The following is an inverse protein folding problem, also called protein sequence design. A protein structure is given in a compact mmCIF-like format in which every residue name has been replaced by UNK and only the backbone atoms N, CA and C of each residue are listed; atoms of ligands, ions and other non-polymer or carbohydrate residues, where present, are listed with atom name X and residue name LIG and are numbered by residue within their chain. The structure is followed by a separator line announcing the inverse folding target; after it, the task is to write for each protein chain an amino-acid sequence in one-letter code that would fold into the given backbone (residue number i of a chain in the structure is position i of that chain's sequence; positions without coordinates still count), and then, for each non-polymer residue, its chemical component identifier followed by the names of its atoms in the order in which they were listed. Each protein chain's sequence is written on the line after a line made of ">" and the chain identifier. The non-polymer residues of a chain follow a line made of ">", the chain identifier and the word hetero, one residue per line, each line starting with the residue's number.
data_IF_883262332827
#
_entry.id   IF_883262332827
#
_cell.length_a   1.000
_cell.length_b   1.000
_cell.length_c   1.000
_cell.angle_alpha   90.00
_cell.angle_beta   90.00
_cell.angle_gamma   90.00
#
_symmetry.space_group_name_H-M   'P 1'
#
loop_
_entity.id
_entity.type
_entity.pdbx_description
1 polymer ?
#
# COMPACT_ATOMS: atom_id res chain seq x y z
N UNK A 1 -6.14 -14.23 -17.61
CA UNK A 1 -7.46 -12.90 -17.19
C UNK A 1 -6.91 -11.84 -16.28
N UNK A 2 -7.58 -10.53 -16.06
CA UNK A 2 -6.83 -9.03 -15.53
C UNK A 2 -8.17 -9.07 -14.70
N UNK A 3 -8.11 -8.07 -13.92
CA UNK A 3 -8.85 -7.38 -13.29
C UNK A 3 -8.81 -6.15 -14.40
N UNK A 4 -10.35 -5.56 -15.01
CA UNK A 4 -10.22 -4.24 -15.22
C UNK A 4 -11.31 -3.75 -14.36
N UNK A 5 -10.62 -2.31 -13.71
CA UNK A 5 -10.83 -1.47 -12.50
C UNK A 5 -12.57 -0.69 -13.27
N UNK A 6 -12.75 -0.39 -14.45
CA UNK A 6 -14.12 -0.15 -14.79
C UNK A 6 -15.09 -1.17 -14.02
N UNK A 7 -15.23 -2.57 -14.32
CA UNK A 7 -15.92 -3.62 -13.91
C UNK A 7 -15.77 -4.44 -12.94
N UNK A 8 -14.44 -4.51 -12.51
CA UNK A 8 -14.22 -5.53 -11.86
C UNK A 8 -14.82 -5.54 -10.61
N UNK A 9 -15.59 -4.39 -10.34
CA UNK A 9 -15.99 -3.68 -8.87
C UNK A 9 -17.33 -4.09 -8.44
N UNK A 10 -17.73 -4.78 -10.09
CA UNK A 10 -19.54 -4.51 -10.05
C UNK A 10 -20.52 -6.00 -8.97
N UNK A 11 -20.68 -5.86 -8.42
CA UNK A 11 -21.68 -6.72 -7.30
C UNK A 11 -20.54 -7.30 -6.61
N UNK A 12 -18.90 -6.42 -6.11
CA UNK A 12 -18.24 -6.80 -5.48
C UNK A 12 -18.27 -6.66 -3.81
N UNK A 13 -17.74 -7.44 -2.89
CA UNK A 13 -17.43 -6.34 -1.82
C UNK A 13 -17.62 -4.90 -1.34
N UNK A 14 -16.72 -4.37 -2.68
CA UNK A 14 -16.27 -3.11 -2.47
C UNK A 14 -17.38 -2.21 -2.76
N UNK A 15 -18.23 -2.48 -3.95
CA UNK A 15 -19.54 -2.04 -4.31
C UNK A 15 -20.35 -2.12 -2.98
N UNK A 16 -20.42 -3.48 -2.58
CA UNK A 16 -21.77 -3.45 -1.35
C UNK A 16 -21.24 -2.69 -0.03
N UNK A 17 -19.84 -1.93 0.39
CA UNK A 17 -19.49 -0.93 1.00
C UNK A 17 -19.44 0.47 0.42
N UNK A 18 -19.90 0.28 -0.44
CA UNK A 18 -20.38 2.13 -1.22
C UNK A 18 -18.80 2.47 -1.72
N UNK A 19 -17.90 1.65 -1.75
CA UNK A 19 -16.49 2.01 -2.21
C UNK A 19 -15.95 1.68 -3.39
N UNK A 20 -16.05 2.71 -5.04
CA UNK A 20 -16.10 2.77 -6.01
C UNK A 20 -14.08 2.63 -6.26
N UNK A 21 -13.64 1.69 -6.37
CA UNK A 21 -12.41 1.85 -6.91
C UNK A 21 -11.97 2.75 -8.39
N UNK A 22 -11.06 3.55 -7.99
CA UNK A 22 -10.17 4.02 -9.36
C UNK A 22 -8.85 4.16 -9.72
N UNK A 23 -7.65 3.78 -8.74
CA UNK A 23 -6.99 3.57 -8.99
C UNK A 23 -6.20 3.00 -7.83
N UNK A 24 -5.12 1.98 -8.11
CA UNK A 24 -3.85 1.62 -7.33
C UNK A 24 -3.05 2.13 -6.95
N UNK A 25 -1.78 2.71 -6.24
CA UNK A 25 -0.33 2.37 -6.77
C UNK A 25 0.10 1.78 -5.69
N UNK A 26 1.14 0.97 -6.01
CA UNK A 26 2.04 0.48 -5.04
C UNK A 26 3.65 0.60 -5.03
N UNK A 27 4.04 1.28 -4.01
CA UNK A 27 5.81 1.23 -4.01
C UNK A 27 6.55 0.61 -2.85
N UNK A 28 6.76 -0.94 -3.90
CA UNK A 28 7.23 -1.36 -2.81
C UNK A 28 9.34 -0.99 -2.56
N UNK A 29 9.25 0.27 -2.10
CA UNK A 29 10.92 0.61 -2.20
C UNK A 29 11.88 0.32 -1.28
N UNK A 30 11.24 -0.59 -0.17
CA UNK A 30 12.24 -0.94 0.67
C UNK A 30 12.02 -2.55 1.23
N UNK A 31 10.66 -3.05 0.98
CA UNK A 31 10.40 -4.75 1.23
C UNK A 31 11.39 -5.29 0.90
N UNK A 32 12.35 -6.31 2.14
CA UNK A 32 13.22 -7.67 1.78
C UNK A 32 13.08 -8.42 0.51
N UNK A 33 12.03 -8.22 -0.18
CA UNK A 33 11.49 -9.06 -0.83
C UNK A 33 12.58 -9.73 -1.93
N UNK A 34 13.34 -10.87 -2.01
CA UNK A 34 13.63 -12.28 -2.54
C UNK A 34 14.47 -11.97 -3.85
N UNK A 35 14.91 -10.67 -4.15
CA UNK A 35 15.80 -10.12 -4.81
C UNK A 35 17.20 -9.67 -4.12
N UNK A 36 17.32 -10.39 -2.89
CA UNK A 36 18.34 -9.60 -1.59
C UNK A 36 18.48 -8.07 -1.15
N UNK A 37 18.75 -8.14 -0.30
CA UNK A 37 18.80 -6.94 -0.07
C UNK A 37 19.97 -6.24 -0.39
N UNK A 38 20.25 -5.98 -2.18
CA UNK A 38 21.36 -5.95 -2.80
C UNK A 38 21.93 -4.12 -2.12
N UNK A 39 21.34 -3.33 -1.92
CA UNK A 39 22.02 -1.86 -1.07
C UNK A 39 22.32 -1.94 0.47
N UNK A 40 21.68 -3.17 1.19
CA UNK A 40 22.90 -3.37 2.46
C UNK A 40 23.83 -3.91 1.97
N UNK A 41 23.78 -4.95 1.10
CA UNK A 41 24.88 -5.86 0.43
C UNK A 41 26.12 -4.87 0.14
N UNK A 42 25.41 -3.96 -0.81
CA UNK A 42 26.46 -3.19 -1.29
C UNK A 42 26.62 -2.15 -0.17
N UNK A 43 26.25 -1.61 0.25
CA UNK A 43 26.41 -0.81 2.05
C UNK A 43 27.32 -1.68 2.71
N UNK A 44 27.12 -2.65 3.13
CA UNK A 44 28.14 -3.27 4.07
C UNK A 44 29.59 -3.49 2.93
N UNK A 45 29.57 -3.78 2.00
CA UNK A 45 30.64 -3.67 0.94
C UNK A 45 31.13 -3.26 1.26
N UNK A 46 31.06 -1.32 0.41
CA UNK A 46 31.77 -0.31 0.72
C UNK A 46 32.34 -0.06 2.24
N UNK A 47 31.88 -0.57 3.31
CA UNK A 47 32.48 -0.32 4.70
C UNK A 47 33.73 -1.10 4.63
N UNK A 48 33.91 -2.36 3.61
CA UNK A 48 35.33 -2.75 4.29
C UNK A 48 36.38 -2.60 3.47
N UNK A 49 37.29 -1.94 4.25
CA UNK A 49 38.52 -1.51 3.42
C UNK A 49 38.72 -0.89 2.55
N UNK A 50 39.52 -1.38 1.34
CA UNK A 50 40.10 -0.25 0.31
C UNK A 50 38.61 0.06 -1.04
N UNK A 51 37.42 -0.65 -0.80
CA UNK A 51 36.17 -1.02 -1.29
C UNK A 51 36.02 0.04 -1.84
N UNK A 52 35.37 1.45 -1.14
CA UNK A 52 35.07 2.78 -1.83
C UNK A 52 36.51 3.20 -2.95
N UNK A 53 37.55 3.22 -2.38
CA UNK A 53 38.56 3.48 -3.38
C UNK A 53 38.39 2.41 -4.60
N UNK A 54 37.96 1.07 -4.18
CA UNK A 54 38.51 0.49 -5.67
C UNK A 54 37.21 1.10 -6.94
N UNK A 55 35.82 1.04 -5.69
CA UNK A 55 34.74 1.60 -6.92
C UNK A 55 35.29 2.60 -7.45
N UNK A 56 35.99 3.94 -7.05
CA UNK A 56 36.17 5.15 -7.16
C UNK A 56 37.58 4.51 -8.74
N UNK A 57 38.66 4.11 -8.06
CA UNK A 57 39.80 3.36 -9.09
C UNK A 57 39.62 2.71 -10.30
N UNK A 58 38.37 1.98 -9.99
CA UNK A 58 38.19 0.66 -11.26
C UNK A 58 36.84 0.06 -11.34
N UNK A 59 36.59 0.11 -11.87
CA UNK A 59 35.01 -0.33 -11.77
C UNK A 59 34.68 -2.10 -12.10
N UNK A 60 35.41 -2.25 -13.25
CA UNK A 60 35.64 -3.92 -13.87
C UNK A 60 35.92 -4.60 -12.18
N UNK A 61 37.25 -4.17 -11.68
CA UNK A 61 37.64 -4.83 -10.51
C UNK A 61 36.81 -4.59 -9.01
N UNK A 62 35.60 -3.79 -8.66
CA UNK A 62 35.10 -3.36 -8.13
C UNK A 62 34.11 -4.34 -7.87
N UNK A 63 32.98 -4.75 -9.60
CA UNK A 63 32.07 -5.33 -9.88
C UNK A 63 32.29 -6.99 -9.28
N UNK A 64 33.83 -7.07 -9.91
CA UNK A 64 33.97 -8.64 -10.07
C UNK A 64 34.24 -9.29 -8.41
N UNK A 65 34.62 -8.48 -7.81
CA UNK A 65 35.11 -8.39 -6.28
C UNK A 65 34.03 -8.57 -5.86
N UNK A 66 33.15 -7.54 -5.64
CA UNK A 66 31.28 -7.29 -5.45
C UNK A 66 30.97 -8.26 -5.31
N UNK A 67 30.75 -8.70 -6.70
CA UNK A 67 29.92 -10.38 -7.51
C UNK A 67 30.29 -11.36 -6.66
N UNK A 68 31.53 -11.63 -6.21
CA UNK A 68 32.43 -13.01 -5.63
C UNK A 68 31.89 -12.76 -4.37
N UNK A 69 30.87 -11.64 -3.25
CA UNK A 69 31.26 -11.37 -1.85
C UNK A 69 29.90 -11.23 -1.47
N UNK A 70 28.82 -11.15 -2.74
CA UNK A 70 27.22 -11.19 -2.37
C UNK A 70 27.01 -12.88 -2.21
N UNK A 71 25.90 -12.65 -1.22
CA UNK A 71 25.70 -13.96 -1.00
C UNK A 71 24.86 -15.07 -2.05
N UNK A 72 25.60 -16.22 -2.30
CA UNK A 72 25.20 -16.91 -3.03
C UNK A 72 24.27 -17.05 -4.12
N UNK A 73 22.77 -16.81 -3.27
CA UNK A 73 21.31 -17.06 -2.96
C UNK A 73 20.86 -16.02 -4.24
N UNK A 74 21.75 -14.69 -4.64
CA UNK A 74 21.76 -13.84 -5.45
C UNK A 74 22.86 -14.00 -6.67
N UNK A 75 23.01 -14.87 -6.73
CA UNK A 75 23.96 -14.81 -7.92
C UNK A 75 22.52 -15.49 -9.17
N UNK A 76 22.21 -14.03 -9.63
CA UNK A 76 21.99 -13.82 -11.21
C UNK A 76 23.27 -14.39 -11.63
N UNK A 77 22.54 -15.02 -13.13
CA UNK A 77 23.95 -15.46 -14.03
C UNK A 77 23.98 -13.92 -15.14
N UNK A 78 23.21 -13.35 -14.56
CA UNK A 78 22.86 -11.57 -15.23
C UNK A 78 23.50 -11.01 -14.48
N UNK A 79 24.47 -10.31 -14.97
CA UNK A 79 25.31 -9.23 -13.97
C UNK A 79 24.88 -7.87 -14.17
N UNK A 80 23.91 -7.61 -15.37
CA UNK A 80 23.00 -6.30 -15.33
C UNK A 80 22.85 -5.74 -14.13
N UNK A 81 22.26 -5.98 -13.06
CA UNK A 81 21.50 -5.67 -12.02
C UNK A 81 22.75 -5.04 -11.02
N UNK A 82 23.63 -6.19 -10.88
CA UNK A 82 24.84 -5.54 -10.25
C UNK A 82 25.39 -4.56 -10.91
N UNK A 83 25.63 -4.34 -12.27
CA UNK A 83 26.25 -2.96 -12.82
C UNK A 83 25.62 -2.08 -12.92
N UNK A 84 24.26 -2.30 -13.03
CA UNK A 84 23.25 -1.10 -12.88
C UNK A 84 23.24 -0.21 -11.65
N UNK A 85 23.67 -1.07 -9.96
CA UNK A 85 23.94 -0.92 -8.75
C UNK A 85 24.85 0.38 -8.54
N UNK A 86 25.95 -0.52 -9.25
CA UNK A 86 27.68 -0.13 -9.19
C UNK A 86 27.72 1.34 -9.89
N UNK A 87 26.98 1.15 -11.05
CA UNK A 87 26.62 2.64 -11.88
C UNK A 87 25.60 3.86 -10.94
N UNK A 88 24.95 3.48 -10.59
CA UNK A 88 24.39 4.27 -9.65
C UNK A 88 24.82 4.57 -8.46
N UNK A 89 25.62 4.01 -7.81
CA UNK A 89 26.56 4.30 -6.25
C UNK A 89 27.39 5.58 -6.74
N UNK A 90 28.03 5.08 -8.14
CA UNK A 90 28.98 5.90 -8.69
C UNK A 90 28.10 7.18 -8.75
N UNK A 91 27.13 7.36 -9.35
CA UNK A 91 26.33 8.62 -9.61
C UNK A 91 26.36 9.71 -8.43
N UNK A 92 26.20 8.82 -6.82
CA UNK A 92 25.77 9.09 -5.72
C UNK A 92 27.71 9.60 -5.57
N UNK A 93 28.32 8.94 -5.30
CA UNK A 93 29.77 9.20 -4.96
C UNK A 93 29.90 10.85 -5.80
N UNK A 94 29.62 10.57 -7.15
CA UNK A 94 30.08 12.20 -7.68
C UNK A 94 28.81 13.16 -7.74
N UNK A 95 27.49 13.13 -7.53
CA UNK A 95 26.67 14.16 -7.06
C UNK A 95 26.47 14.57 -5.56
N UNK A 96 27.20 14.10 -4.86
CA UNK A 96 27.01 14.37 -3.00
C UNK A 96 28.26 13.39 -2.83
N UNK A 97 29.56 14.03 -3.13
CA UNK A 97 30.94 13.37 -2.78
C UNK A 97 30.83 13.94 -1.33
N UNK A 98 30.74 14.72 -0.67
CA UNK A 98 30.72 15.12 0.89
C UNK A 98 29.68 14.04 1.45
N UNK A 99 28.62 13.77 1.14
CA UNK A 99 28.26 13.19 2.17
C UNK A 99 28.63 11.34 2.09
N UNK A 100 28.69 11.14 0.93
CA UNK A 100 29.50 9.60 0.01
C UNK A 100 30.76 9.49 1.77
N UNK A 101 31.34 10.60 1.59
CA UNK A 101 32.77 10.67 2.44
C UNK A 101 32.44 10.18 4.02
N UNK A 102 31.51 11.17 4.55
CA UNK A 102 30.89 11.48 5.40
C UNK A 102 30.40 10.15 5.91
N UNK A 103 29.40 9.48 5.16
CA UNK A 103 29.17 7.75 5.60
C UNK A 103 29.85 6.95 5.47
N UNK A 104 30.83 6.73 5.07
CA UNK A 104 32.33 6.10 4.85
C UNK A 104 32.79 6.24 5.88
N UNK A 105 33.25 7.78 5.94
CA UNK A 105 34.35 7.69 7.24
C UNK A 105 33.37 7.47 8.63
N UNK A 106 32.04 7.36 8.94
CA UNK A 106 31.68 7.05 10.13
C UNK A 106 31.23 5.43 10.07
N UNK A 107 31.35 4.84 9.41
CA UNK A 107 31.18 3.46 9.46
C UNK A 107 32.61 3.07 9.92
N UNK A 108 33.86 3.50 9.08
CA UNK A 108 34.80 3.04 9.75
C UNK A 108 35.29 3.41 11.15
N UNK A 109 34.53 4.55 11.79
CA UNK A 109 35.23 4.86 13.21
C UNK A 109 34.13 4.09 13.94
N UNK A 110 33.08 3.25 13.70
CA UNK A 110 32.23 2.98 15.10
C UNK A 110 33.04 1.14 14.73
N UNK A 111 33.31 0.82 15.38
CA UNK A 111 33.77 -0.55 15.35
C UNK A 111 32.74 -1.53 15.32
N UNK A 112 32.79 -1.96 14.25
CA UNK A 112 30.96 -2.70 14.65
C UNK A 112 31.85 -4.45 15.59
N UNK A 113 31.40 -4.62 16.46
CA UNK A 113 30.99 -5.66 17.57
C UNK A 113 29.71 -6.42 16.84
N UNK A 114 30.04 -7.57 16.00
CA UNK A 114 29.38 -8.47 15.64
C UNK A 114 27.70 -7.83 14.93
N UNK A 115 28.11 -7.71 13.99
CA UNK A 115 26.63 -7.29 13.05
C UNK A 115 24.94 -7.47 13.30
N UNK A 116 25.45 -5.61 14.14
CA UNK A 116 23.74 -5.59 14.60
C UNK A 116 23.32 -4.93 13.26
N UNK A 117 22.29 -5.73 12.74
CA UNK A 117 21.24 -4.87 11.54
C UNK A 117 20.51 -3.63 11.74
N UNK A 118 21.10 -3.29 12.77
CA UNK A 118 20.48 -1.72 12.91
C UNK A 118 21.84 -1.45 12.66
N UNK A 119 22.77 -0.85 11.84
CA UNK A 119 23.73 -0.07 11.76
C UNK A 119 23.29 1.15 11.24
N UNK A 120 23.01 2.37 12.01
CA UNK A 120 21.96 3.54 11.41
C UNK A 120 23.04 4.05 10.43
N UNK A 121 24.19 3.94 9.75
CA UNK A 121 25.08 4.59 9.03
C UNK A 121 24.69 3.48 7.50
N UNK A 122 24.93 2.41 7.63
CA UNK A 122 24.30 1.43 6.63
C UNK A 122 22.50 1.58 6.10
N UNK A 123 22.20 1.93 6.75
CA UNK A 123 20.57 2.46 6.82
C UNK A 123 20.31 3.52 5.89
N UNK A 124 20.73 4.98 6.58
CA UNK A 124 21.17 5.77 5.92
C UNK A 124 21.67 5.95 4.31
N UNK A 125 22.90 5.30 4.07
CA UNK A 125 23.47 5.06 2.86
C UNK A 125 22.30 4.46 1.95
N UNK A 126 22.02 2.93 2.95
CA UNK A 126 20.74 2.46 1.41
C UNK A 126 19.68 3.47 1.11
N UNK A 127 18.97 4.28 2.26
CA UNK A 127 18.18 5.27 1.88
C UNK A 127 18.09 6.26 0.87
N UNK A 128 19.65 6.29 0.59
CA UNK A 128 19.84 7.72 -0.47
C UNK A 128 20.18 6.71 -1.76
N UNK A 129 20.52 5.80 -1.22
CA UNK A 129 21.10 5.06 -3.07
C UNK A 129 19.60 4.61 -3.26
N UNK A 130 18.48 3.99 -2.90
CA UNK A 130 17.38 3.79 -3.38
C UNK A 130 17.00 5.14 -3.92
N UNK A 131 16.65 6.32 -3.47
CA UNK A 131 16.49 7.24 -3.52
C UNK A 131 16.89 7.99 -4.83
N UNK A 132 18.43 7.55 -5.21
CA UNK A 132 18.86 8.20 -6.59
C UNK A 132 18.82 6.80 -7.71
N UNK A 133 18.57 5.85 -6.83
CA UNK A 133 17.72 4.47 -8.10
C UNK A 133 16.27 4.80 -8.64
N UNK A 134 15.25 5.29 -7.60
CA UNK A 134 14.40 6.17 -7.91
C UNK A 134 14.45 7.00 -9.22
N UNK A 135 15.15 8.13 -8.70
CA UNK A 135 15.33 9.35 -9.28
C UNK A 135 15.83 8.81 -10.91
N UNK A 136 17.16 8.35 -11.45
CA UNK A 136 17.58 8.10 -12.11
C UNK A 136 17.68 6.47 -12.84
N UNK A 137 16.87 5.95 -12.88
CA UNK A 137 16.65 4.41 -13.11
C UNK A 137 15.37 4.12 -13.54
N UNK A 138 14.76 4.17 -14.74
CA UNK A 138 13.53 3.83 -14.97
C UNK A 138 13.31 2.38 -15.05
N UNK A 139 14.52 1.24 -14.91
CA UNK A 139 14.32 -0.22 -14.80
C UNK A 139 14.19 -0.59 -13.12
N UNK A 140 14.66 0.09 -12.42
CA UNK A 140 14.23 0.29 -11.10
C UNK A 140 13.23 0.70 -10.23
N UNK A 141 12.46 1.50 -11.23
CA UNK A 141 11.45 2.34 -10.95
C UNK A 141 10.19 0.86 -11.13
N UNK A 142 10.48 0.92 -12.46
CA UNK A 142 9.55 -0.48 -13.01
C UNK A 142 9.66 -1.75 -12.41
N UNK A 143 10.36 -1.71 -11.48
CA UNK A 143 10.33 -3.01 -10.24
C UNK A 143 9.70 -3.33 -9.26
N UNK A 144 10.47 -1.84 -8.60
CA UNK A 144 9.97 -1.28 -7.23
C UNK A 144 7.77 -0.78 -7.76
N UNK A 145 7.76 -0.22 -8.33
CA UNK A 145 6.56 0.79 -8.74
C UNK A 145 5.59 0.31 -9.43
N UNK A 146 4.46 -0.19 -8.83
CA UNK A 146 3.43 -0.91 -9.61
C UNK A 146 1.92 -0.34 -9.76
N UNK A 147 1.81 0.09 -10.87
CA UNK A 147 -0.03 1.03 -10.65
C UNK A 147 -0.92 0.19 -11.80
N UNK A 148 -1.83 -0.04 -10.60
CA UNK A 148 -3.07 -0.42 -11.84
C UNK A 148 -4.63 0.34 -11.55
N UNK A 149 -5.61 0.44 -12.93
CA UNK A 149 -6.84 1.42 -12.89
C UNK A 149 -6.70 2.15 -13.65
N UNK A 150 -7.52 3.87 -13.47
CA UNK A 150 -7.66 4.55 -14.47
C UNK A 150 -6.33 5.71 -14.00
N UNK A 151 -5.83 6.19 -14.72
CA UNK A 151 -4.78 7.61 -14.35
C UNK A 151 -5.73 8.79 -13.75
N UNK A 152 -5.67 9.04 -12.50
CA UNK A 152 -6.14 10.22 -11.83
C UNK A 152 -5.45 11.44 -11.89
N UNK A 153 -5.53 12.75 -12.54
CA UNK A 153 -4.64 14.36 -12.39
C UNK A 153 -3.26 13.53 -13.49
N UNK A 154 -3.59 13.21 -14.78
CA UNK A 154 -2.43 12.89 -15.14
C UNK A 154 -0.93 12.81 -14.44
N UNK A 155 -0.54 12.11 -13.23
CA UNK A 155 0.24 12.47 -12.40
C UNK A 155 1.47 10.90 -13.51
N UNK A 156 2.45 11.58 -13.54
CA UNK A 156 3.10 10.08 -14.05
C UNK A 156 3.63 9.42 -12.49
N UNK A 157 4.11 8.47 -13.55
CA UNK A 157 4.49 7.29 -12.46
C UNK A 157 6.05 7.46 -11.28
N UNK A 158 6.80 8.11 -12.29
CA UNK A 158 7.68 9.03 -11.36
C UNK A 158 7.61 10.02 -9.80
N UNK A 159 6.71 10.51 -10.40
CA UNK A 159 5.68 11.50 -9.80
C UNK A 159 5.39 10.79 -7.96
N UNK A 160 4.38 9.95 -8.77
CA UNK A 160 3.55 9.21 -7.85
C UNK A 160 4.42 8.75 -6.75
N UNK A 161 5.72 7.85 -7.73
CA UNK A 161 6.45 6.87 -6.67
C UNK A 161 7.41 7.88 -5.66
N UNK A 162 8.27 9.28 -6.39
CA UNK A 162 8.84 10.31 -5.46
C UNK A 162 8.04 10.65 -4.52
N UNK A 163 6.66 11.09 -4.28
CA UNK A 163 5.70 11.43 -3.19
C UNK A 163 5.03 10.40 -2.32
N UNK A 164 5.56 9.15 -2.96
CA UNK A 164 5.52 8.05 -2.00
C UNK A 164 6.63 7.62 -1.24
N UNK A 165 7.73 7.53 -1.96
CA UNK A 165 9.06 7.73 -1.35
C UNK A 165 9.15 8.91 -0.01
N UNK A 166 8.90 9.87 -0.50
CA UNK A 166 8.83 11.33 0.13
C UNK A 166 8.39 11.04 1.87
N UNK A 167 6.73 10.31 1.08
CA UNK A 167 5.89 9.96 2.78
C UNK A 167 6.26 9.03 3.35
N UNK A 168 7.18 7.99 2.87
CA UNK A 168 7.86 7.15 3.65
C UNK A 168 9.01 7.86 4.73
N UNK A 169 9.97 8.71 3.73
CA UNK A 169 11.00 9.09 4.74
C UNK A 169 10.73 10.19 5.68
N UNK A 170 9.61 11.07 5.12
CA UNK A 170 9.08 12.09 5.93
C UNK A 170 8.26 11.63 7.05
N UNK A 171 7.95 10.66 7.15
CA UNK A 171 6.98 9.95 8.45
C UNK A 171 6.87 10.27 9.95
N UNK A 172 6.47 11.23 10.26
CA UNK A 172 6.58 11.70 12.15
C UNK A 172 5.12 10.85 12.31
N UNK A 173 5.47 10.05 13.89
CA UNK A 173 6.76 10.89 14.79
C UNK A 173 7.70 10.04 15.70
N UNK A 174 7.94 8.75 14.31
CA UNK A 174 8.76 7.88 14.89
C UNK A 174 9.91 8.16 15.96
N UNK A 175 10.49 7.11 16.09
CA UNK A 175 12.17 8.08 17.27
C UNK A 175 12.92 7.87 15.48
N UNK A 176 14.02 8.38 15.65
CA UNK A 176 15.02 8.29 14.09
C UNK A 176 15.61 6.80 14.06
N UNK A 177 15.17 5.56 14.64
CA UNK A 177 15.67 4.52 14.59
C UNK A 177 15.06 3.95 13.88
N UNK A 178 13.93 3.99 15.03
CA UNK A 178 12.25 2.79 14.69
C UNK A 178 12.17 3.52 13.23
N UNK A 179 12.26 4.86 12.98
CA UNK A 179 12.16 5.39 11.55
C UNK A 179 12.54 5.24 10.54
N UNK A 180 14.14 4.51 10.77
CA UNK A 180 15.01 3.74 10.14
C UNK A 180 14.42 2.70 9.65
N UNK A 181 14.23 1.75 10.65
CA UNK A 181 13.77 0.51 10.55
C UNK A 181 12.57 0.38 10.02
N UNK A 182 11.44 1.08 10.14
CA UNK A 182 10.84 1.01 9.53
C UNK A 182 10.33 1.66 8.10
N UNK A 183 11.24 2.33 7.33
CA UNK A 183 11.48 2.55 6.14
C UNK A 183 11.85 1.44 5.04
N UNK A 184 12.81 0.73 5.68
CA UNK A 184 13.09 -0.44 5.04
C UNK A 184 11.89 -1.53 5.06
N UNK A 185 10.86 -1.64 6.02
CA UNK A 185 9.80 -2.76 6.23
C UNK A 185 8.73 -2.06 5.60
N UNK A 186 8.53 -0.70 5.06
CA UNK A 186 7.08 -0.12 4.83
C UNK A 186 7.41 -0.42 2.92
N UNK A 187 6.07 -0.86 3.25
CA UNK A 187 5.39 -0.84 1.60
C UNK A 187 4.30 0.50 1.70
N UNK A 188 4.23 1.70 0.70
CA UNK A 188 3.94 2.54 0.77
C UNK A 188 2.35 2.23 -0.40
N UNK A 189 1.16 2.77 -0.31
CA UNK A 189 0.02 2.14 -1.20
C UNK A 189 -0.61 3.94 -1.41
N UNK A 190 -0.68 4.29 -2.45
CA UNK A 190 -1.84 5.36 -2.70
C UNK A 190 -2.87 4.51 -3.92
N UNK A 191 -3.57 5.11 -3.18
CA UNK A 191 -5.52 4.38 -3.25
C UNK A 191 -6.46 5.72 -3.82
N UNK A 192 -6.66 5.70 -4.95
CA UNK A 192 -7.76 6.54 -5.49
C UNK A 192 -9.03 5.47 -5.84
N UNK A 193 -9.73 6.07 -4.54
CA UNK A 193 -11.43 5.48 -4.86
C UNK A 193 -12.45 7.06 -4.52
N UNK A 194 -13.72 6.24 -5.26
CA UNK A 194 -14.67 7.41 -4.49
C UNK A 194 -15.93 6.93 -3.35
N UNK A 195 -16.01 7.42 -2.56
CA UNK A 195 -17.47 6.93 -1.26
C UNK A 195 -18.34 7.24 -2.29
N UNK A 196 -19.51 6.36 -2.45
CA UNK A 196 -20.79 6.70 -3.26
C UNK A 196 -22.02 6.76 -2.29
N UNK A 197 -22.35 7.80 -1.94
CA UNK A 197 -23.83 8.13 -1.27
C UNK A 197 -24.87 7.71 -1.82
N UNK A 198 -25.53 7.24 -0.72
CA UNK A 198 -27.18 7.11 -0.85
C UNK A 198 -27.91 7.79 -2.41
N UNK A 199 -27.17 8.68 -2.88
CA UNK A 199 -27.94 9.13 -3.79
C UNK A 199 -27.50 9.17 -5.39
N UNK A 200 -26.34 7.84 -5.27
CA UNK A 200 -25.43 7.52 -6.44
C UNK A 200 -24.01 9.19 -6.11
N UNK A 201 -24.08 9.63 -5.28
CA UNK A 201 -22.88 10.75 -5.28
C UNK A 201 -21.74 10.46 -5.25
N UNK A 202 -20.60 10.96 -6.07
CA UNK A 202 -19.22 10.74 -5.76
C UNK A 202 -18.34 11.61 -4.33
N UNK A 203 -18.26 11.01 -3.38
CA UNK A 203 -17.03 11.76 -2.63
C UNK A 203 -15.67 10.95 -3.38
N UNK A 204 -14.88 11.78 -4.24
CA UNK A 204 -13.59 11.60 -4.65
C UNK A 204 -12.58 11.75 -3.41
N UNK A 205 -11.70 10.69 -3.14
CA UNK A 205 -10.55 10.54 -2.36
C UNK A 205 -9.60 9.90 -2.79
N UNK A 206 -8.37 10.38 -2.26
CA UNK A 206 -7.06 10.02 -2.51
C UNK A 206 -7.00 9.59 -0.53
N UNK A 207 -6.27 7.98 -0.74
CA UNK A 207 -5.40 7.48 0.83
C UNK A 207 -3.90 7.21 0.22
N UNK A 208 -3.60 7.96 1.24
CA UNK A 208 -1.51 7.55 1.40
C UNK A 208 -1.58 6.50 2.32
N UNK A 209 -1.57 5.69 2.52
CA UNK A 209 -0.89 4.52 3.57
C UNK A 209 0.85 3.84 3.41
N UNK A 210 0.59 3.58 4.82
CA UNK A 210 1.74 3.09 4.84
C UNK A 210 1.35 1.70 5.96
N UNK A 211 1.94 0.24 5.45
CA UNK A 211 2.00 -0.69 5.12
C UNK A 211 3.15 -1.45 5.70
N UNK A 212 3.19 -1.47 7.39
CA UNK A 212 4.66 -2.25 7.64
C UNK A 212 4.40 -4.22 7.11
N UNK A 213 5.26 -4.74 6.10
CA UNK A 213 5.57 -5.84 6.22
C UNK A 213 6.17 -6.65 7.00
N UNK A 214 7.05 -6.40 8.04
CA UNK A 214 7.85 -7.77 8.67
C UNK A 214 7.11 -8.00 9.83
N UNK A 215 7.67 -9.55 9.51
CA UNK A 215 7.37 -9.98 10.10
C UNK A 215 7.44 -10.26 11.84
N UNK A 216 8.62 -9.52 11.82
CA UNK A 216 8.97 -8.87 13.18
C UNK A 216 8.03 -7.72 14.22
N UNK A 217 7.06 -7.53 13.55
CA UNK A 217 5.80 -6.32 13.28
C UNK A 217 5.30 -6.81 12.99
N UNK A 218 4.58 -8.30 13.41
CA UNK A 218 3.60 -8.19 13.37
C UNK A 218 2.10 -7.90 14.04
N UNK A 219 2.33 -7.04 15.43
CA UNK A 219 1.76 -6.23 16.27
C UNK A 219 1.25 -5.04 15.76
N UNK A 220 2.34 -3.80 14.51
CA UNK A 220 2.20 -2.72 14.55
C UNK A 220 1.22 -2.43 13.91
N UNK A 221 0.11 -1.46 13.94
CA UNK A 221 -1.33 -0.81 13.34
C UNK A 221 -0.46 -0.80 11.80
N UNK A 222 -1.78 -0.05 11.26
CA UNK A 222 -0.93 0.79 9.93
C UNK A 222 -1.55 2.33 10.05
N UNK A 223 -0.53 2.66 9.17
CA UNK A 223 -0.88 4.32 8.96
C UNK A 223 -1.91 5.17 7.52
N UNK A 224 -2.75 6.02 7.52
CA UNK A 224 -2.77 6.60 6.13
C UNK A 224 -3.41 7.79 6.52
N UNK A 225 -3.22 8.43 5.48
CA UNK A 225 -3.96 9.65 5.28
C UNK A 225 -4.75 9.58 4.12
N UNK A 226 -6.39 10.01 4.55
CA UNK A 226 -7.22 10.17 3.24
C UNK A 226 -7.96 11.51 3.36
N UNK A 227 -7.50 12.19 1.82
CA UNK A 227 -7.81 13.60 0.98
C UNK A 227 -8.92 13.54 0.21
N UNK A 228 -9.81 14.71 0.41
CA UNK A 228 -10.64 14.84 -0.35
C UNK A 228 -9.45 15.14 -1.72
N UNK A 229 -9.87 14.62 -3.10
CA UNK A 229 -9.17 14.41 -4.26
C UNK A 229 -9.47 16.07 -4.82
N UNK A 230 -10.28 16.44 -4.78
CA UNK A 230 -10.77 17.87 -5.64
C UNK A 230 -10.52 18.83 -5.05
N UNK A 231 -9.94 19.04 -3.64
CA UNK A 231 -9.80 20.18 -2.28
C UNK A 231 -8.57 19.99 -1.67
N UNK A 232 -8.08 18.65 -1.67
CA UNK A 232 -6.71 18.55 -1.06
C UNK A 232 -6.90 18.38 0.45
N UNK A 233 -7.98 19.03 0.95
CA UNK A 233 -8.50 18.69 2.43
C UNK A 233 -8.23 17.18 3.09
N UNK A 234 -7.42 17.16 3.84
CA UNK A 234 -7.51 15.82 4.50
C UNK A 234 -8.24 15.75 5.67
N UNK A 235 -9.25 14.78 5.45
CA UNK A 235 -10.18 14.05 5.56
C UNK A 235 -10.58 13.11 7.15
N UNK A 236 -9.49 12.53 7.17
CA UNK A 236 -9.07 11.62 7.74
C UNK A 236 -8.04 11.06 8.29
N UNK A 237 -7.73 10.68 9.21
CA UNK A 237 -6.39 9.93 9.24
C UNK A 237 -6.35 8.51 10.14
N UNK A 238 -5.65 7.33 9.40
CA UNK A 238 -5.07 5.95 10.45
C UNK A 238 -4.03 6.20 10.96
N UNK A 239 -3.58 6.08 12.27
CA UNK A 239 -2.46 6.42 12.95
C UNK A 239 -2.50 5.20 14.01
N UNK A 240 -1.10 4.63 14.15
CA UNK A 240 -0.93 3.33 15.09
C UNK A 240 -1.07 4.12 16.68
N UNK A 241 -2.21 3.40 17.70
CA UNK A 241 -2.62 4.04 19.00
C UNK A 241 -0.84 3.59 19.79
N UNK A 242 -0.24 4.75 20.29
CA UNK A 242 0.86 3.88 20.70
C UNK A 242 -0.10 4.82 22.50
N UNK A 243 -0.87 3.67 22.75
CA UNK A 243 -0.99 3.19 24.28
C UNK A 243 0.09 2.77 24.89
N UNK A 244 0.58 3.76 25.44
CA UNK A 244 2.24 3.18 26.13
C UNK A 244 1.58 2.64 27.54
N UNK A 245 2.72 1.61 27.65
CA UNK A 245 2.97 0.99 28.72
C UNK A 245 2.31 0.14 29.32
N UNK A 246 2.89 -1.84 29.27
CA UNK A 246 3.40 -2.17 29.96
C UNK A 246 2.58 -2.53 31.02
N UNK A 247 0.86 -2.23 31.32
CA UNK A 247 0.53 -2.94 32.04
C UNK A 247 -0.40 -3.70 32.12
N UNK A 248 -1.06 -3.68 31.03
CA UNK A 248 -2.16 -4.85 30.63
C UNK A 248 -1.82 -5.60 29.33
N UNK A 249 -0.83 -5.87 28.77
CA UNK A 249 -0.80 -6.43 27.63
C UNK A 249 -1.73 -6.05 26.49
N UNK A 250 -2.26 -5.18 26.46
CA UNK A 250 -3.09 -4.53 25.47
C UNK A 250 -2.75 -4.39 23.92
N UNK A 251 -3.46 -5.00 23.27
CA UNK A 251 -3.05 -5.31 21.41
C UNK A 251 -2.85 -4.15 21.01
N UNK A 252 -2.27 -3.77 20.00
CA UNK A 252 -2.11 -2.21 19.46
C UNK A 252 -3.45 -2.25 18.41
N UNK A 253 -3.58 -1.52 18.53
CA UNK A 253 -4.99 -0.67 17.85
C UNK A 253 -4.62 0.71 16.81
N UNK A 254 -4.93 0.11 15.48
CA UNK A 254 -4.98 1.28 14.38
C UNK A 254 -6.64 2.32 15.10
N UNK A 255 -6.23 3.40 15.05
CA UNK A 255 -6.55 4.28 15.24
C UNK A 255 -6.76 5.19 14.09
N UNK A 256 -8.86 5.82 14.11
CA UNK A 256 -9.02 6.15 12.70
C UNK A 256 -10.03 7.23 13.60
N UNK A 257 -9.21 8.66 12.68
CA UNK A 257 -9.57 9.85 13.48
C UNK A 257 -10.58 10.62 11.97
N UNK A 258 -11.95 10.86 12.14
CA UNK A 258 -12.07 12.33 11.09
C UNK A 258 -12.15 13.38 11.55
N UNK A 259 -10.79 13.94 10.40
CA UNK A 259 -10.45 15.09 10.44
C UNK A 259 -11.39 16.40 10.41
N UNK A 260 -11.89 16.11 9.34
CA UNK A 260 -12.88 17.13 8.41
C UNK A 260 -14.21 16.68 8.59
N UNK A 261 -15.16 16.69 9.17
CA UNK A 261 -16.22 16.14 9.66
C UNK A 261 -17.10 16.73 8.68
N UNK A 262 -17.39 17.74 8.98
CA UNK A 262 -17.88 19.09 8.00
C UNK A 262 -17.98 18.77 7.07
N UNK A 263 -16.83 18.72 6.20
CA UNK A 263 -16.55 18.40 4.71
C UNK A 263 -17.06 16.90 4.62
N UNK A 264 -16.98 16.49 5.38
CA UNK A 264 -18.06 14.39 5.08
C UNK A 264 -19.24 14.54 5.34
N UNK A 265 -19.94 15.55 6.11
CA UNK A 265 -21.38 15.64 6.33
C UNK A 265 -22.38 16.48 5.28
N UNK A 266 -21.30 16.98 4.26
CA UNK A 266 -21.38 18.27 3.42
C UNK A 266 -21.39 17.21 1.41
N UNK A 267 -20.34 16.60 1.68
CA UNK A 267 -19.49 15.77 0.42
C UNK A 267 -21.01 14.32 0.52
N UNK A 268 -20.76 13.45 1.36
CA UNK A 268 -21.36 12.01 1.59
C UNK A 268 -22.46 12.27 2.27
N UNK A 269 -23.54 11.34 1.62
CA UNK A 269 -24.63 11.35 2.21
C UNK A 269 -24.54 9.30 2.60
N UNK A 270 -24.84 8.96 3.83
CA UNK A 270 -24.69 7.96 4.16
C UNK A 270 -26.03 7.20 3.68
N UNK A 271 -25.59 5.77 3.66
CA UNK A 271 -26.67 4.38 3.02
C UNK A 271 -27.72 3.96 4.67
N UNK A 272 -26.67 3.91 5.86
CA UNK A 272 -27.19 3.90 6.57
C UNK A 272 -27.70 2.11 6.78
N UNK A 273 -26.89 1.32 5.63
CA UNK A 273 -26.95 -0.32 5.56
C UNK A 273 -25.36 -0.86 6.12
N UNK A 274 -23.87 0.19 6.91
CA UNK A 274 -23.01 0.21 7.43
C UNK A 274 -22.89 0.14 8.61
N UNK A 275 -22.67 -0.93 9.51
CA UNK A 275 -22.82 -0.92 11.20
C UNK A 275 -21.77 -0.14 11.86
N UNK A 276 -22.47 1.16 12.29
CA UNK A 276 -21.97 2.12 13.33
C UNK A 276 -21.87 1.90 14.38
N UNK A 277 -22.37 1.02 15.08
CA UNK A 277 -22.94 0.99 16.65
C UNK A 277 -21.69 0.70 17.44
N UNK A 278 -20.36 0.62 16.83
CA UNK A 278 -19.38 0.17 17.41
C UNK A 278 -18.12 1.23 17.51
N UNK A 279 -17.43 1.38 18.67
CA UNK A 279 -15.90 2.55 18.63
C UNK A 279 -15.08 1.30 18.33
N UNK A 280 -15.59 0.28 17.64
CA UNK A 280 -14.01 -0.94 17.79
C UNK A 280 -14.44 -1.32 16.98
N UNK A 281 -13.56 -2.37 15.90
CA UNK A 281 -13.58 -3.83 15.25
C UNK A 281 -14.16 -4.70 15.41
N UNK A 282 -13.35 -4.34 16.93
CA UNK A 282 -13.25 -6.43 16.83
C UNK A 282 -11.91 -7.13 16.39
N UNK A 283 -11.92 -8.05 16.95
CA UNK A 283 -10.71 -8.77 16.21
C UNK A 283 -11.01 -10.44 16.37
N UNK A 284 -10.55 -10.91 15.69
CA UNK A 284 -10.66 -12.34 15.25
C UNK A 284 -9.12 -12.94 16.49
N UNK A 285 -9.72 -14.10 17.57
CA UNK A 285 -8.87 -15.01 18.01
C UNK A 285 -8.29 -15.69 17.37
N UNK A 286 -7.08 -16.16 17.23
CA UNK A 286 -6.31 -16.77 16.62
C UNK A 286 -6.40 -18.44 16.99
N UNK A 287 -6.62 -18.62 18.42
CA UNK A 287 -6.66 -19.81 18.84
C UNK A 287 -7.10 -21.16 18.22
N UNK A 288 -7.98 -20.86 17.15
CA UNK A 288 -8.79 -21.86 16.74
C UNK A 288 -8.32 -21.77 15.27
N UNK A 289 -7.20 -22.28 15.05
CA UNK A 289 -7.20 -22.29 13.40
C UNK A 289 -7.45 -23.80 12.89
N UNK A 290 -8.46 -24.58 13.66
CA UNK A 290 -8.97 -26.13 13.18
C UNK A 290 -10.15 -25.74 12.19
N UNK A 291 -11.17 -24.60 11.90
CA UNK A 291 -11.44 -24.31 10.59
C UNK A 291 -11.43 -23.31 9.78
N UNK A 292 -11.35 -23.41 8.44
CA UNK A 292 -10.53 -22.07 7.69
C UNK A 292 -11.68 -21.23 7.72
N UNK A 293 -13.25 -21.13 8.17
CA UNK A 293 -14.36 -20.25 8.35
C UNK A 293 -14.88 -20.20 10.34
N UNK A 294 -13.89 -20.90 10.66
CA UNK A 294 -14.42 -20.87 11.72
C UNK A 294 -13.47 -19.70 13.30
N UNK A 295 -13.01 -18.85 13.01
CA UNK A 295 -12.77 -17.72 13.67
C UNK A 295 -13.81 -17.17 14.73
N UNK A 296 -13.38 -17.42 15.77
CA UNK A 296 -14.61 -16.64 17.09
C UNK A 296 -14.41 -15.38 17.00
N UNK A 297 -14.90 -15.01 16.27
CA UNK A 297 -15.09 -13.25 16.62
C UNK A 297 -14.93 -12.67 17.92
N UNK A 298 -14.08 -11.91 18.64
CA UNK A 298 -14.36 -11.77 19.95
C UNK A 298 -14.39 -9.96 20.22
N UNK A 299 -14.87 -9.83 20.74
CA UNK A 299 -15.30 -8.23 20.89
C UNK A 299 -13.74 -7.77 21.91
N UNK A 300 -13.00 -6.79 21.36
CA UNK A 300 -12.44 -5.97 22.48
C UNK A 300 -12.75 -5.58 23.38
N UNK A 301 -12.85 -6.50 25.10
CA UNK A 301 -13.70 -5.81 25.70
C UNK A 301 -13.30 -4.57 26.54
N UNK A 302 -11.35 -4.33 26.16
CA UNK A 302 -10.47 -3.05 26.37
C UNK A 302 -10.67 -2.01 25.45
N UNK A 303 -11.59 -2.01 24.57
CA UNK A 303 -12.23 -0.37 24.31
C UNK A 303 -13.31 0.05 25.07
N UNK A 304 -13.68 -0.96 26.03
CA UNK A 304 -14.61 -0.62 27.20
C UNK A 304 -14.11 -0.04 28.24
N UNK A 305 -12.49 -0.10 28.51
CA UNK A 305 -12.57 0.46 30.04
C UNK A 305 -11.95 1.73 30.16
N UNK A 306 -12.37 2.70 29.33
CA UNK A 306 -11.97 4.53 29.76
C UNK A 306 -13.54 5.08 29.04
N UNK A 307 -14.27 5.54 30.50
CA UNK A 307 -15.01 6.14 30.02
C UNK A 307 -16.72 6.12 29.65
N UNK A 308 -17.08 5.16 29.35
CA UNK A 308 -18.08 5.22 28.36
C UNK A 308 -19.17 3.87 29.08
N UNK A 309 -19.66 3.53 30.09
CA UNK A 309 -20.79 2.10 30.50
C UNK A 309 -21.85 2.49 29.46
N UNK A 310 -22.10 3.43 28.38
CA UNK A 310 -23.24 3.52 27.34
C UNK A 310 -23.32 2.24 25.95
N UNK A 311 -22.03 1.42 26.08
CA UNK A 311 -22.28 0.41 24.97
C UNK A 311 -22.56 -0.53 25.55
N UNK A 312 -22.38 -1.07 26.90
CA UNK A 312 -22.90 -2.30 27.47
C UNK A 312 -23.85 -2.09 27.80
N UNK A 313 -24.87 -0.88 27.93
CA UNK A 313 -26.02 -0.63 27.69
C UNK A 313 -26.98 -0.38 25.97
N UNK A 314 -26.11 -0.28 25.35
CA UNK A 314 -26.95 -0.73 23.44
C UNK A 314 -26.60 -1.97 23.56
N UNK A 315 -25.97 -2.97 23.50
CA UNK A 315 -26.43 -4.14 22.86
C UNK A 315 -27.08 -4.86 23.95
N UNK A 316 -26.85 -4.87 25.21
CA UNK A 316 -27.80 -5.53 26.29
C UNK A 316 -28.96 -5.08 26.15
N UNK A 317 -30.16 -4.19 25.24
CA UNK A 317 -31.39 -3.45 25.09
C UNK A 317 -31.92 -4.39 23.66
N UNK A 318 -30.89 -4.95 23.16
CA UNK A 318 -31.10 -5.52 21.36
C UNK A 318 -31.67 -7.26 22.10
N UNK A 319 -32.76 -7.37 21.30
CA UNK A 319 -33.44 -8.66 21.05
C UNK A 319 -32.00 -9.68 20.92
N UNK A 320 -32.06 -11.13 21.53
CA UNK A 320 -31.03 -11.97 21.03
C UNK A 320 -31.35 -11.53 19.79
N UNK A 321 -32.16 -11.95 18.78
CA UNK A 321 -32.13 -12.34 17.46
C UNK A 321 -31.50 -11.20 16.49
N UNK A 322 -32.05 -9.78 17.28
CA UNK A 322 -31.31 -8.43 16.46
C UNK A 322 -29.70 -8.22 16.77
N UNK A 323 -29.26 -8.66 17.78
CA UNK A 323 -27.86 -8.89 18.70
C UNK A 323 -27.34 -9.60 17.28
N UNK A 324 -27.81 -10.97 16.86
CA UNK A 324 -27.43 -11.75 16.21
C UNK A 324 -26.82 -11.35 15.00
N UNK A 325 -28.25 -10.79 14.01
CA UNK A 325 -27.66 -10.16 12.76
C UNK A 325 -26.94 -8.90 12.96
N UNK A 326 -26.81 -7.65 14.35
CA UNK A 326 -25.63 -6.88 14.37
C UNK A 326 -24.42 -7.85 14.46
N UNK A 327 -24.00 -8.53 15.01
CA UNK A 327 -23.02 -9.39 15.43
C UNK A 327 -22.33 -9.88 13.44
N UNK A 328 -23.61 -10.31 13.49
CA UNK A 328 -22.80 -10.82 11.71
C UNK A 328 -22.59 -9.94 11.13
N UNK A 329 -23.18 -9.10 11.35
CA UNK A 329 -22.28 -7.60 10.04
C UNK A 329 -21.42 -7.03 10.43
N UNK A 330 -21.48 -6.87 11.95
CA UNK A 330 -19.77 -6.83 11.96
C UNK A 330 -18.95 -7.64 11.97
N UNK A 331 -18.81 -8.58 12.08
CA UNK A 331 -18.06 -9.83 11.57
C UNK A 331 -17.80 -9.40 10.09
N UNK A 332 -19.11 -9.44 9.19
CA UNK A 332 -18.40 -9.39 7.63
C UNK A 332 -17.64 -7.77 7.59
N UNK A 333 -18.27 -6.86 8.05
CA UNK A 333 -17.49 -5.63 7.88
C UNK A 333 -16.13 -5.58 8.29
N UNK A 334 -16.17 -6.55 9.70
CA UNK A 334 -14.38 -6.46 9.75
C UNK A 334 -13.25 -7.36 8.55
N UNK A 335 -14.21 -8.84 8.45
CA UNK A 335 -13.26 -9.86 7.44
C UNK A 335 -13.28 -8.45 6.17
N UNK A 336 -13.60 -7.71 5.83
CA UNK A 336 -13.74 -6.95 4.14
C UNK A 336 -12.77 -5.61 4.76
N UNK A 337 -12.73 -5.80 6.13
CA UNK A 337 -11.46 -4.25 6.89
C UNK A 337 -10.11 -4.92 6.83
N UNK A 338 -8.99 -3.71 6.03
CA UNK A 338 -7.85 -3.70 6.32
C UNK A 338 -7.16 -4.04 7.70
N UNK A 339 -6.76 -4.85 7.91
CA UNK A 339 -5.79 -5.78 9.19
C UNK A 339 -5.24 -6.44 9.05
N UNK A 340 -4.22 -5.95 9.56
CA UNK A 340 -2.49 -6.33 9.70
C UNK A 340 -2.00 -8.05 9.44
N UNK A 341 -3.19 -8.12 11.24
CA UNK A 341 -3.01 -9.47 11.92
C UNK A 341 -4.67 -10.18 12.00
N UNK A 342 -4.58 -10.87 12.52
CA UNK A 342 -6.10 -11.98 13.06
C UNK A 342 -6.67 -10.87 14.86
N UNK A 343 -5.65 -10.40 15.33
CA UNK A 343 -5.87 -10.02 16.13
C UNK A 343 -5.50 -8.76 16.63
N UNK A 344 -5.12 -8.13 15.46
CA UNK A 344 -4.92 -6.34 15.77
C UNK A 344 -6.83 -5.63 15.52
N UNK A 345 -6.99 -4.69 15.88
CA UNK A 345 -7.96 -4.54 16.11
C UNK A 345 -8.15 -2.51 15.51
N UNK A 346 -9.33 -2.47 14.98
CA UNK A 346 -9.76 -0.67 14.44
C UNK A 346 -10.21 0.06 15.20
N UNK A 347 -9.76 1.41 15.96
CA UNK A 347 -10.72 1.97 16.90
C UNK A 347 -11.25 3.44 16.20
N UNK A 348 -11.79 3.33 16.43
CA UNK A 348 -13.42 4.39 15.70
C UNK A 348 -13.07 5.87 16.41
N UNK A 349 -13.20 7.29 16.00
CA UNK A 349 -13.05 8.42 16.75
C UNK A 349 -14.52 8.90 16.72
N UNK A 350 -15.60 8.63 16.00
CA UNK A 350 -17.53 8.98 15.49
C UNK A 350 -17.62 7.63 15.46
N UNK A 351 -18.86 7.60 14.88
CA UNK A 351 -20.46 6.77 14.75
C UNK A 351 -20.47 7.36 13.10
N UNK A 352 -19.61 8.09 12.56
CA UNK A 352 -19.98 8.23 11.00
C UNK A 352 -19.74 6.91 10.25
N UNK A 353 -20.89 6.79 9.34
CA UNK A 353 -20.66 5.62 8.21
C UNK A 353 -19.16 5.70 7.26
N UNK A 354 -18.86 6.99 7.12
CA UNK A 354 -17.56 6.89 6.27
C UNK A 354 -16.31 6.70 6.55
N UNK A 355 -16.67 6.47 8.28
CA UNK A 355 -15.59 6.13 9.25
C UNK A 355 -15.33 4.26 9.11
N UNK A 356 -16.05 3.94 8.88
CA UNK A 356 -16.28 2.84 8.45
C UNK A 356 -15.65 2.14 6.89
N UNK A 357 -15.94 2.55 6.25
CA UNK A 357 -15.42 2.73 4.63
C UNK A 357 -13.75 2.83 4.19
N UNK A 358 -13.38 3.53 5.41
CA UNK A 358 -12.11 3.71 4.87
C UNK A 358 -10.53 2.33 5.02
N UNK A 359 -11.43 1.59 6.47
CA UNK A 359 -10.18 0.14 6.96
C UNK A 359 -11.17 -0.30 5.02
N UNK A 360 -12.33 -0.60 4.57
CA UNK A 360 -12.71 -1.16 3.40
C UNK A 360 -12.13 -1.18 1.77
N UNK A 361 -11.61 0.72 2.07
CA UNK A 361 -10.83 0.94 0.92
C UNK A 361 -9.30 0.54 0.88
N UNK A 362 -8.46 0.34 2.36
CA UNK A 362 -7.50 0.11 2.39
C UNK A 362 -7.08 -1.47 2.07
N UNK A 363 -8.64 -2.08 2.27
CA UNK A 363 -8.00 -3.81 1.46
C UNK A 363 -7.86 -3.37 0.06
N UNK A 364 -7.64 -2.43 -0.55
CA UNK A 364 -7.43 -2.24 -2.19
C UNK A 364 -6.01 -2.32 -1.81
N UNK A 365 -4.99 -2.34 -1.11
CA UNK A 365 -3.68 -2.42 -1.45
C UNK A 365 -3.62 -4.00 -1.52
N UNK A 366 -4.32 -4.95 -0.84
CA UNK A 366 -4.08 -6.23 -1.54
C UNK A 366 -4.14 -6.64 -2.87
N UNK A 367 -4.65 -5.80 -4.06
CA UNK A 367 -4.36 -6.27 -5.14
C UNK A 367 -3.27 -6.02 -5.67
N UNK A 368 -2.16 -5.26 -4.87
CA UNK A 368 -0.73 -5.16 -5.36
C UNK A 368 0.06 -6.25 -4.55
N UNK A 369 -0.58 -6.81 -4.08
CA UNK A 369 0.39 -7.90 -2.81
C UNK A 369 0.64 -9.28 -3.59
N UNK A 370 2.32 -9.16 -3.62
CA UNK A 370 3.14 -10.35 -4.28
C UNK A 370 3.32 -11.26 -2.71
N UNK A 371 3.67 -12.43 -3.28
CA UNK A 371 3.75 -13.82 -2.79
C UNK A 371 4.44 -13.90 -1.79
N UNK A 372 5.17 -13.03 -0.85
CA UNK A 372 6.15 -12.94 -0.25
C UNK A 372 5.78 -13.55 1.14
N UNK A 373 4.44 -13.27 1.49
CA UNK A 373 3.54 -13.73 3.19
C UNK A 373 3.08 -14.93 2.47
N UNK A 374 3.01 -16.04 1.74
CA UNK A 374 3.31 -17.18 1.83
C UNK A 374 3.46 -17.82 2.89
N UNK A 375 4.90 -17.72 3.56
CA UNK A 375 5.38 -18.34 4.65
C UNK A 375 4.82 -18.26 6.07
N UNK A 376 4.34 -17.43 6.58
CA UNK A 376 3.55 -17.67 7.44
C UNK A 376 2.12 -16.80 7.94
N UNK A 377 1.42 -16.06 8.06
CA UNK A 377 0.66 -15.30 8.29
C UNK A 377 -0.50 -15.24 7.50
N UNK A 378 -1.36 -15.49 6.50
CA UNK A 378 -2.24 -15.87 5.89
C UNK A 378 -2.11 -17.04 4.32
N UNK A 379 -2.88 -17.84 4.47
CA UNK A 379 -2.75 -19.22 3.53
C UNK A 379 -3.64 -17.61 2.36
N UNK A 380 -3.79 -16.68 2.19
CA UNK A 380 -4.00 -15.80 0.99
C UNK A 380 -3.18 -14.40 0.74
N UNK A 381 -2.91 -14.34 -0.20
CA UNK A 381 -3.93 -14.16 -1.85
C UNK A 381 -3.74 -14.50 -3.04
N UNK A 382 -2.91 -15.49 -3.66
CA UNK A 382 -2.91 -15.53 -4.83
C UNK A 382 -3.74 -14.61 -5.82
N UNK A 383 -3.58 -14.07 -7.03
CA UNK A 383 -4.63 -13.31 -7.73
C UNK A 383 -6.11 -13.90 -7.67
N UNK A 384 -6.24 -15.57 -7.54
CA UNK A 384 -7.49 -15.85 -7.36
C UNK A 384 -8.14 -15.72 -6.00
N UNK A 385 -7.56 -15.91 -5.26
CA UNK A 385 -7.84 -15.63 -3.63
C UNK A 385 -8.70 -14.65 -3.75
N UNK A 386 -7.79 -13.28 -4.11
CA UNK A 386 -8.18 -11.96 -3.95
C UNK A 386 -9.35 -11.97 -4.71
N UNK A 387 -9.22 -12.46 -6.03
CA UNK A 387 -10.62 -12.31 -6.44
C UNK A 387 -11.49 -12.92 -6.24
N UNK A 388 -11.85 -14.11 -5.38
CA UNK A 388 -12.93 -15.00 -4.64
C UNK A 388 -13.29 -14.00 -3.71
N UNK A 389 -12.10 -13.78 -2.57
CA UNK A 389 -12.46 -13.07 -1.53
C UNK A 389 -13.32 -11.92 -1.56
N UNK A 390 -13.03 -10.89 -2.42
CA UNK A 390 -13.72 -9.60 -3.04
C UNK A 390 -15.16 -10.01 -3.98
N UNK A 391 -15.33 -11.13 -4.51
CA UNK A 391 -16.10 -11.21 -5.54
C UNK A 391 -15.68 -10.23 -6.59
N UNK A 392 -14.55 -10.62 -7.30
CA UNK A 392 -14.15 -9.64 -8.16
C UNK A 392 -14.67 -10.29 -9.84
N UNK A 393 -15.12 -9.53 -10.71
CA UNK A 393 -15.15 -9.69 -11.78
C UNK A 393 -13.86 -9.91 -12.43
N UNK A 394 -13.51 -11.14 -12.78
CA UNK A 394 -12.18 -10.91 -14.05
C UNK A 394 -12.31 -10.79 -15.23
N UNK A 395 -12.06 -10.20 -16.49
CA UNK A 395 -12.16 -10.55 -17.71
C UNK A 395 -10.56 -10.69 -18.43
N UNK A 396 -10.97 -11.29 -19.95
CA UNK A 396 -9.71 -11.53 -21.04
C UNK A 396 -9.22 -10.01 -21.46
N UNK A 397 -7.98 -9.93 -21.83
CA UNK A 397 -7.15 -8.50 -22.40
C UNK A 397 -8.53 -8.07 -23.76
N UNK A 398 -8.92 -8.99 -24.40
CA UNK A 398 -9.67 -8.96 -25.74
C UNK A 398 -10.67 -8.16 -25.19
N UNK A 399 -11.56 -9.12 -24.01
CA UNK A 399 -12.85 -8.32 -23.57
C UNK A 399 -12.91 -6.74 -23.02
N UNK A 400 -10.95 -6.65 -22.38
CA UNK A 400 -11.30 -5.43 -22.10
C UNK A 400 -10.51 -4.27 -23.03
N UNK A 401 -9.83 -5.01 -24.16
CA UNK A 401 -9.77 -3.58 -25.06
C UNK A 401 -11.11 -3.27 -25.93
N UNK A 402 -11.26 -4.19 -26.21
CA UNK A 402 -12.83 -4.20 -26.97
C UNK A 402 -13.90 -3.05 -26.63
N UNK A 403 -13.97 -3.22 -25.01
CA UNK A 403 -14.83 -2.35 -24.11
C UNK A 403 -14.31 -0.78 -24.32
N UNK A 404 -13.14 -0.64 -23.74
CA UNK A 404 -12.57 0.65 -23.54
C UNK A 404 -12.41 1.08 -25.05
N UNK A 405 -12.05 0.35 -26.21
CA UNK A 405 -12.37 1.17 -27.35
C UNK A 405 -13.71 1.42 -28.18
N UNK A 406 -14.39 1.25 -27.23
CA UNK A 406 -15.96 1.15 -27.30
C UNK A 406 -16.62 2.48 -27.06
N UNK A 407 -15.54 2.40 -25.25
CA UNK A 407 -16.02 3.50 -24.98
C UNK A 407 -15.06 4.63 -25.57
N UNK A 408 -14.05 4.82 -25.24
CA UNK A 408 -13.10 6.07 -26.17
C UNK A 408 -13.67 6.81 -27.44
N UNK A 409 -13.96 5.62 -28.24
CA UNK A 409 -14.74 6.22 -29.59
C UNK A 409 -15.87 6.89 -29.21
N UNK A 410 -17.15 6.27 -28.45
CA UNK A 410 -18.33 7.13 -27.96
C UNK A 410 -17.55 8.41 -27.18
N UNK A 411 -16.77 8.46 -26.38
CA UNK A 411 -16.31 9.40 -26.14
C UNK A 411 -15.63 10.35 -26.84
N UNK A 412 -15.02 10.61 -27.82
CA UNK A 412 -14.46 10.78 -28.81
C UNK A 412 -15.21 11.79 -29.47
N UNK A 413 -16.43 10.62 -30.28
CA UNK A 413 -18.02 11.52 -30.95
C UNK A 413 -18.31 12.33 -30.36
N UNK A 414 -18.63 11.87 -28.70
CA UNK A 414 -19.57 13.17 -27.46
C UNK A 414 -18.51 14.47 -27.88
N UNK A 415 -17.24 14.17 -27.49
CA UNK A 415 -16.60 15.52 -27.12
C UNK A 415 -16.48 16.44 -29.12
N UNK A 416 -16.49 15.56 -29.79
CA UNK A 416 -16.38 16.40 -31.45
C UNK A 416 -18.33 16.40 -32.00
N UNK A 417 -19.41 16.06 -31.26
CA UNK A 417 -20.63 16.43 -31.43
C UNK A 417 -20.78 17.76 -31.99
N UNK A 418 -21.68 17.78 -33.61
CA UNK A 418 -22.30 18.57 -34.55
C UNK A 418 -20.86 19.36 -35.11
N UNK A 419 -19.46 18.60 -35.12
CA UNK A 419 -18.47 19.00 -35.80
C UNK A 419 -18.37 18.09 -36.78
N UNK A 420 -17.22 18.29 -38.04
CA UNK A 420 -16.65 17.49 -39.03
C UNK A 420 -16.12 16.29 -38.63
N UNK A 421 -15.96 16.14 -37.50
CA UNK A 421 -14.92 15.05 -37.07
C UNK A 421 -15.74 14.39 -36.15
N UNK A 422 -16.95 14.59 -35.83
CA UNK A 422 -17.82 13.23 -35.36
C UNK A 422 -18.09 12.38 -36.34
N UNK A 423 -18.07 12.57 -38.01
CA UNK A 423 -18.37 11.99 -39.09
C UNK A 423 -17.19 11.26 -39.22
N UNK A 424 -15.69 11.34 -38.61
CA UNK A 424 -14.74 10.49 -38.86
C UNK A 424 -15.22 8.79 -38.77
N UNK A 425 -14.44 7.92 -40.04
CA UNK A 425 -14.95 6.49 -39.71
C UNK A 425 -14.15 5.96 -38.94
N UNK A 426 -15.03 4.49 -37.98
CA UNK A 426 -14.35 4.33 -36.51
C UNK A 426 -13.14 3.70 -36.50
N UNK A 427 -12.37 3.48 -37.81
CA UNK A 427 -11.58 2.99 -38.22
C UNK A 427 -9.96 3.96 -37.62
N UNK A 428 -10.27 5.54 -38.57
CA UNK A 428 -9.79 6.69 -38.42
C UNK A 428 -10.03 6.81 -36.67
N UNK A 429 -10.94 7.03 -36.13
CA UNK A 429 -11.37 7.31 -34.67
C UNK A 429 -10.57 6.32 -33.63
N UNK A 430 -10.18 4.92 -33.70
CA UNK A 430 -9.47 3.83 -33.39
C UNK A 430 -7.97 4.44 -33.59
N UNK A 431 -7.48 4.63 -34.82
CA UNK A 431 -6.47 4.67 -35.01
C UNK A 431 -6.03 6.37 -34.19
N UNK A 432 -6.45 7.37 -34.18
CA UNK A 432 -5.88 8.64 -33.32
C UNK A 432 -6.23 8.20 -31.59
N UNK A 433 -6.96 7.23 -31.14
CA UNK A 433 -7.21 6.86 -30.01
C UNK A 433 -6.10 5.95 -29.70
N UNK A 434 -5.68 5.40 -30.56
CA UNK A 434 -4.25 4.26 -29.94
C UNK A 434 -3.37 4.97 -30.32
N UNK A 435 -3.10 6.26 -30.53
CA UNK A 435 -2.07 7.33 -29.79
C UNK A 435 -2.05 8.13 -28.70
N UNK A 436 -3.06 8.58 -29.21
CA UNK A 436 -3.40 9.96 -27.66
C UNK A 436 -4.01 9.07 -26.29
N UNK A 437 -4.99 8.00 -26.41
CA UNK A 437 -5.10 7.59 -24.96
C UNK A 437 -4.33 6.19 -24.99
N UNK A 438 -3.79 6.92 -23.23
CA UNK A 438 -2.90 5.67 -22.79
C UNK A 438 -3.74 4.72 -22.32
N UNK A 439 -3.67 3.33 -22.62
CA UNK A 439 -4.14 2.11 -22.27
C UNK A 439 -4.59 2.22 -20.43
N UNK A 440 -5.53 1.69 -20.06
CA UNK A 440 -6.01 1.35 -18.58
C UNK A 440 -4.95 0.40 -18.25
N UNK A 441 -4.39 0.84 -16.94
CA UNK A 441 -3.37 -0.58 -16.67
C UNK A 441 -4.16 -1.63 -15.94
N UNK A 442 -4.21 -2.76 -16.12
CA UNK A 442 -5.25 -3.42 -15.89
C UNK A 442 -4.07 -4.55 -14.69
N UNK A 443 -4.72 -5.05 -13.90
CA UNK A 443 -4.37 -5.67 -12.99
C UNK A 443 -4.08 -7.43 -13.56
N UNK A 444 -2.60 -7.85 -13.95
CA UNK A 444 -2.67 -9.44 -14.68
C UNK A 444 -2.85 -10.37 -13.55
N UNK A 445 -3.40 -11.31 -13.96
CA UNK A 445 -3.37 -12.59 -13.19
C UNK A 445 -2.12 -13.27 -13.51
N UNK A 446 -0.76 -13.55 -12.40
CA UNK A 446 0.77 -14.52 -12.79
C UNK A 446 0.67 -15.38 -13.57
N UNK A 447 1.62 -15.80 -14.55
CA UNK A 447 1.58 -16.78 -14.95
C UNK A 447 1.91 -18.20 -14.02
N UNK A 448 1.06 -19.54 -14.34
CA UNK A 448 1.76 -20.68 -13.82
C UNK A 448 2.31 -21.20 -13.83
#
# INVERSE_FOLDING_TARGET
>A
MLLDFRTAFRGSVFERYHVLPIQVATLEAFSDVDDGNFFWELCEFLQYGENADLLKRDDDAFVNKFSKEIRADLHSPDTSMQRAFVDMTKAFANESPELFEELLEKANAEYFSDFDYDDPICTELEIKLRELALLHSNDYLAKIFHRSGMEVGHESDMDLAIKMFDLCTNAQPLDALERRMRILVTEVHLIDFDAVGVGGKHFPLRMLMLNLTDDGYEDHGWFAEVRDRETDILVARAYESALMEETLGLMEQTRLDIVAADVVEQRYEPHGDVPTLQRTSGYFNDRSWKEPDGYDFQWCDDGFCERAGRQRKVFSKLLPEERKLVVEDLVRLRKNSFSRSHDHSISYSSALEFERLIPVAAMLSSLHFREIFAKRTRPCDHFDSVVRRFELRTSTLDESRKRDLVQNVNGFRGVFKGTCWEQLPDDLITWILSHVVRPQRHLFRPPE
#
